data_IF_314112645429
#
_entry.id   IF_314112645429
#
_cell.length_a   1.000
_cell.length_b   1.000
_cell.length_c   1.000
_cell.angle_alpha   90.00
_cell.angle_beta   90.00
_cell.angle_gamma   90.00
#
_symmetry.space_group_name_H-M   'P 1'
#
loop_
_entity.id
_entity.type
_entity.pdbx_description
1 polymer ?
#
# COMPACT_ATOMS: atom_id res chain seq x y z
N UNK A 1 -5.58 6.60 -34.48
CA UNK A 1 -5.55 7.92 -34.30
C UNK A 1 -4.55 8.44 -33.06
N UNK A 2 -2.97 8.46 -33.30
CA UNK A 2 -1.89 8.91 -32.94
C UNK A 2 -1.80 10.39 -32.93
N UNK A 3 -1.74 10.82 -32.38
CA UNK A 3 -1.76 12.76 -31.98
C UNK A 3 -2.58 13.15 -30.52
N UNK A 4 -1.78 13.62 -29.32
CA UNK A 4 -1.12 14.41 -29.20
C UNK A 4 -0.49 14.25 -27.28
N UNK A 5 0.45 13.62 -27.77
CA UNK A 5 1.20 14.17 -26.04
C UNK A 5 2.30 15.27 -25.99
N UNK A 6 2.52 15.81 -27.14
CA UNK A 6 2.94 17.12 -26.86
C UNK A 6 2.05 18.46 -27.15
N UNK A 7 1.90 19.00 -26.15
CA UNK A 7 1.75 20.21 -26.26
C UNK A 7 1.46 21.47 -24.78
N UNK A 8 2.08 22.39 -24.83
CA UNK A 8 2.04 22.94 -23.99
C UNK A 8 2.57 23.21 -22.75
N UNK A 9 3.96 23.44 -22.34
CA UNK A 9 4.44 24.30 -21.21
C UNK A 9 3.51 23.94 -19.40
N UNK A 10 3.52 22.38 -19.71
CA UNK A 10 2.67 21.81 -18.25
C UNK A 10 3.25 22.34 -17.05
N UNK A 11 2.89 23.72 -16.32
CA UNK A 11 3.49 23.76 -14.92
C UNK A 11 3.74 22.99 -13.86
N UNK A 12 4.88 21.53 -14.28
CA UNK A 12 5.11 20.83 -14.01
C UNK A 12 5.85 20.52 -12.56
N UNK A 13 6.35 21.73 -12.17
CA UNK A 13 7.08 22.26 -10.67
C UNK A 13 6.35 23.04 -9.91
N UNK A 14 6.24 22.65 -8.79
CA UNK A 14 5.92 23.71 -7.40
C UNK A 14 6.53 23.68 -6.34
N UNK A 15 6.66 25.27 -6.08
CA UNK A 15 7.22 25.33 -4.53
C UNK A 15 6.49 24.21 -3.30
N UNK A 16 6.85 24.10 -2.16
CA UNK A 16 6.17 23.39 -1.45
C UNK A 16 5.79 24.68 -0.44
N UNK A 17 4.94 24.24 -0.01
CA UNK A 17 4.58 25.69 1.37
C UNK A 17 5.16 24.82 2.56
N UNK A 18 5.40 26.16 3.52
CA UNK A 18 5.72 25.63 5.36
C UNK A 18 5.32 24.22 5.47
N UNK A 19 4.13 23.89 5.59
CA UNK A 19 3.38 23.17 6.19
C UNK A 19 3.51 21.89 5.57
N UNK A 20 3.78 21.89 4.18
CA UNK A 20 4.22 20.25 3.17
C UNK A 20 6.28 20.48 3.52
N UNK A 21 6.80 21.29 3.35
CA UNK A 21 7.92 21.56 3.99
C UNK A 21 8.19 20.57 5.41
N UNK A 22 7.45 20.84 6.89
CA UNK A 22 7.33 20.23 7.82
C UNK A 22 6.79 19.08 7.56
N UNK A 23 6.11 18.75 6.91
CA UNK A 23 5.28 17.30 7.01
C UNK A 23 6.60 16.37 6.17
N UNK A 24 7.98 17.18 5.03
CA UNK A 24 8.79 16.21 4.75
C UNK A 24 9.67 16.38 5.70
N UNK A 25 9.80 17.04 6.26
CA UNK A 25 10.99 17.08 7.51
C UNK A 25 10.88 15.95 8.33
N UNK A 26 9.35 16.13 9.25
CA UNK A 26 8.83 14.85 9.91
C UNK A 26 9.22 13.27 9.32
N UNK A 27 8.97 12.92 7.66
CA UNK A 27 9.27 11.69 7.22
C UNK A 27 10.89 11.47 7.21
N UNK A 28 11.50 12.45 6.74
CA UNK A 28 13.22 12.40 6.40
C UNK A 28 14.06 12.42 8.15
N UNK A 29 13.14 12.97 9.15
CA UNK A 29 13.51 12.84 10.46
C UNK A 29 13.41 11.18 11.47
N UNK A 30 12.07 10.94 11.10
CA UNK A 30 11.40 9.60 11.49
C UNK A 30 12.47 8.71 11.43
N UNK A 31 12.49 7.78 12.78
CA UNK A 31 13.59 6.30 13.02
C UNK A 31 12.10 5.71 12.68
N UNK A 32 13.33 4.99 11.67
CA UNK A 32 12.52 3.83 10.40
C UNK A 32 13.39 2.42 11.09
N UNK A 33 12.87 0.96 10.96
CA UNK A 33 13.45 0.12 11.78
C UNK A 33 13.87 -0.95 10.73
N UNK A 34 15.08 -1.23 10.13
CA UNK A 34 15.38 -2.10 9.17
C UNK A 34 15.38 -3.17 9.67
N UNK A 35 15.03 -4.48 9.56
CA UNK A 35 14.70 -5.40 10.20
C UNK A 35 16.08 -6.35 10.01
N UNK A 36 16.60 -7.10 10.77
CA UNK A 36 17.66 -8.05 10.31
C UNK A 36 17.09 -9.42 10.45
N UNK A 37 17.34 -10.22 8.99
CA UNK A 37 17.20 -11.85 9.53
C UNK A 37 17.77 -12.50 10.05
N UNK A 38 17.23 -13.56 10.84
CA UNK A 38 17.91 -13.99 11.98
C UNK A 38 18.65 -13.48 12.92
N UNK A 39 20.21 -13.71 13.35
CA UNK A 39 20.46 -12.85 14.73
C UNK A 39 20.83 -11.72 14.52
N UNK A 40 20.53 -11.15 13.08
CA UNK A 40 21.18 -9.39 12.83
C UNK A 40 20.33 -8.43 13.47
N UNK A 41 20.55 -7.64 14.33
CA UNK A 41 19.94 -6.61 15.00
C UNK A 41 19.29 -5.75 13.74
N UNK A 42 18.14 -5.18 14.78
CA UNK A 42 17.25 -3.90 13.84
C UNK A 42 18.22 -2.96 14.20
N UNK A 43 18.59 -2.26 12.67
CA UNK A 43 18.68 -1.12 12.38
C UNK A 43 17.90 -0.01 13.01
N UNK A 44 18.05 1.22 13.25
CA UNK A 44 17.44 2.35 13.31
C UNK A 44 17.80 3.02 12.82
N UNK A 45 17.25 3.44 11.82
CA UNK A 45 17.80 4.44 10.25
C UNK A 45 16.84 6.19 10.47
N UNK A 46 17.33 7.19 9.99
CA UNK A 46 16.53 7.99 9.96
C UNK A 46 17.21 8.40 8.45
N UNK A 47 15.97 8.62 6.97
CA UNK A 47 16.45 9.01 6.14
C UNK A 47 17.48 10.06 5.85
N UNK A 48 16.95 10.98 6.40
CA UNK A 48 17.88 12.15 6.45
C UNK A 48 19.67 11.47 6.91
N UNK A 49 20.31 11.07 7.56
CA UNK A 49 21.55 10.41 7.55
C UNK A 49 21.63 9.58 6.62
N UNK A 50 20.48 8.23 6.88
CA UNK A 50 20.85 7.33 5.72
C UNK A 50 21.17 7.64 3.65
N UNK A 51 20.45 8.77 3.58
CA UNK A 51 20.59 9.26 2.07
C UNK A 51 21.91 9.78 2.31
N UNK A 52 22.40 10.42 3.04
CA UNK A 52 23.49 11.15 2.89
C UNK A 52 24.61 10.34 3.03
N UNK A 53 24.95 9.52 3.44
CA UNK A 53 25.84 8.10 3.70
C UNK A 53 25.82 7.54 2.15
N UNK A 54 24.54 7.43 1.77
CA UNK A 54 24.40 6.36 0.74
C UNK A 54 25.30 7.89 -0.50
N UNK A 55 24.47 8.68 -0.69
CA UNK A 55 25.42 9.24 -1.70
C UNK A 55 26.62 9.61 -0.88
N UNK A 56 27.43 9.67 -0.35
CA UNK A 56 28.68 10.03 -0.29
C UNK A 56 29.51 8.98 -0.98
N UNK A 57 28.89 7.44 -0.06
CA UNK A 57 29.67 6.28 -0.87
C UNK A 57 29.48 6.01 -2.23
N UNK A 58 28.86 6.91 -2.45
CA UNK A 58 28.11 6.68 -4.19
C UNK A 58 29.37 7.69 -4.83
N UNK A 59 29.89 8.80 -4.12
CA UNK A 59 30.40 9.65 -5.10
C UNK A 59 32.36 9.43 -4.76
N UNK A 60 31.99 8.59 -3.76
CA UNK A 60 33.76 7.65 -3.36
C UNK A 60 34.06 6.91 -4.49
N UNK A 61 33.11 6.32 -4.90
CA UNK A 61 33.03 5.04 -5.79
C UNK A 61 33.16 5.46 -7.36
N UNK A 62 32.64 7.05 -7.35
CA UNK A 62 32.63 7.90 -8.77
C UNK A 62 32.00 7.55 -9.71
N UNK A 63 30.70 7.56 -8.31
CA UNK A 63 28.90 7.41 -8.47
C UNK A 63 28.74 9.11 -8.65
N UNK A 64 28.28 9.77 -9.62
CA UNK A 64 27.65 10.90 -9.78
C UNK A 64 26.26 10.59 -9.56
N UNK A 65 25.94 11.67 -8.41
CA UNK A 65 24.31 11.53 -8.11
C UNK A 65 24.14 12.88 -8.33
N UNK A 66 23.31 13.06 -8.92
CA UNK A 66 22.59 14.15 -9.88
C UNK A 66 21.49 14.86 -9.09
N UNK A 67 20.31 14.33 -8.22
CA UNK A 67 19.54 14.96 -7.91
C UNK A 67 19.10 13.27 -6.51
N UNK A 68 18.97 13.90 -5.53
CA UNK A 68 17.95 12.79 -4.84
C UNK A 68 16.22 12.99 -4.88
N UNK A 69 15.22 11.80 -4.86
CA UNK A 69 13.72 12.87 -4.90
C UNK A 69 13.01 11.58 -3.90
N UNK A 70 12.10 12.56 -2.85
CA UNK A 70 11.53 11.35 -2.61
C UNK A 70 9.88 11.06 -3.48
N UNK A 71 9.50 9.88 -3.63
CA UNK A 71 8.56 9.81 -4.67
C UNK A 71 7.67 8.43 -3.78
N UNK A 72 6.54 8.19 -4.41
CA UNK A 72 5.21 6.96 -4.11
C UNK A 72 4.44 7.57 -2.80
N UNK A 73 3.54 6.97 -2.61
CA UNK A 73 3.09 6.88 -1.60
C UNK A 73 3.40 8.32 -0.61
N UNK A 74 4.43 8.59 -0.01
CA UNK A 74 5.00 9.56 0.99
C UNK A 74 5.04 10.41 0.65
N UNK A 75 5.59 11.23 -0.74
CA UNK A 75 5.26 12.02 -1.50
C UNK A 75 3.99 12.33 -1.52
N UNK A 76 3.07 11.87 -1.79
CA UNK A 76 1.38 12.20 -2.07
C UNK A 76 1.15 12.46 -0.73
N UNK A 77 1.71 11.88 0.46
CA UNK A 77 1.47 11.90 1.83
C UNK A 77 2.08 13.63 2.11
N UNK A 78 2.97 13.46 1.97
CA UNK A 78 3.43 15.75 2.36
C UNK A 78 2.96 16.01 1.59
N UNK A 79 2.26 16.30 0.33
CA UNK A 79 1.43 17.00 -0.60
C UNK A 79 0.28 16.98 -0.74
N UNK A 80 -0.63 16.03 -0.17
CA UNK A 80 -1.62 16.01 -0.06
C UNK A 80 -2.42 16.55 1.23
N UNK A 81 -3.60 16.99 1.27
CA UNK A 81 -4.28 18.03 2.61
C UNK A 81 -5.17 16.82 3.59
N UNK A 82 -5.16 15.39 3.35
CA UNK A 82 -5.80 14.71 4.04
C UNK A 82 -4.65 14.28 4.98
N UNK A 83 -4.96 14.67 6.49
CA UNK A 83 -3.67 14.46 7.72
C UNK A 83 -4.32 12.79 7.82
N UNK A 84 -4.78 11.59 7.26
CA UNK A 84 -5.07 10.43 7.64
C UNK A 84 -4.30 9.64 6.42
N UNK A 85 -3.55 9.92 5.04
CA UNK A 85 -3.46 9.53 3.91
C UNK A 85 -2.14 8.67 4.66
N UNK A 86 -2.35 7.13 4.29
CA UNK A 86 -1.38 6.55 4.92
C UNK A 86 -0.44 5.85 3.68
N UNK A 87 0.79 5.92 3.75
CA UNK A 87 1.73 5.23 3.23
C UNK A 87 2.44 4.22 3.44
N UNK A 88 2.41 3.28 2.61
CA UNK A 88 3.08 1.85 3.02
C UNK A 88 4.95 1.82 2.59
N UNK A 89 5.16 2.38 1.62
CA UNK A 89 7.00 2.33 1.60
C UNK A 89 7.43 3.52 1.54
N UNK A 90 8.71 3.81 2.06
CA UNK A 90 9.44 5.17 1.42
C UNK A 90 10.37 4.81 0.23
N UNK A 91 9.71 5.49 -0.45
CA UNK A 91 10.83 5.09 -2.33
C UNK A 91 11.42 6.37 -2.45
N UNK A 92 12.75 5.99 -2.45
CA UNK A 92 13.45 7.27 -2.64
C UNK A 92 14.31 6.86 -3.78
N UNK A 93 14.30 8.00 -4.84
CA UNK A 93 15.10 8.15 -6.13
C UNK A 93 15.97 9.05 -6.23
N UNK A 94 17.33 8.41 -6.84
CA UNK A 94 18.80 9.06 -6.76
C UNK A 94 18.97 8.91 -8.15
N UNK A 95 18.88 10.01 -8.92
CA UNK A 95 19.26 10.25 -10.21
C UNK A 95 20.91 10.25 -10.40
N UNK A 96 21.09 8.97 -11.26
CA UNK A 96 22.65 8.51 -10.98
C UNK A 96 23.13 8.48 -12.68
N UNK A 97 24.24 8.35 -13.43
CA UNK A 97 24.92 8.12 -14.60
C UNK A 97 25.11 6.50 -14.30
N UNK A 98 24.86 5.58 -15.25
CA UNK A 98 25.07 3.97 -14.94
C UNK A 98 25.90 3.40 -16.13
N UNK A 99 26.92 4.28 -16.63
CA UNK A 99 27.49 4.36 -18.12
C UNK A 99 27.93 3.05 -18.29
N UNK A 100 28.25 2.19 -17.14
CA UNK A 100 29.18 1.07 -16.96
C UNK A 100 28.14 -0.19 -16.29
N UNK A 101 28.25 -1.46 -16.96
CA UNK A 101 27.99 -2.53 -16.27
C UNK A 101 28.17 -2.45 -14.96
N UNK A 102 29.69 -1.89 -14.25
CA UNK A 102 30.06 -2.29 -12.83
C UNK A 102 29.78 -1.24 -12.12
N UNK A 103 29.39 -0.39 -12.62
CA UNK A 103 28.42 1.34 -11.74
C UNK A 103 26.72 0.55 -11.05
N UNK A 104 26.44 -0.52 -11.52
CA UNK A 104 25.30 -1.50 -10.58
C UNK A 104 25.97 -2.00 -9.66
N UNK A 105 27.34 -2.82 -9.57
CA UNK A 105 28.27 -3.46 -8.25
C UNK A 105 28.70 -2.36 -7.17
N UNK A 106 29.08 -1.34 -8.25
CA UNK A 106 29.42 0.09 -6.93
C UNK A 106 27.95 0.09 -6.31
N UNK A 107 26.93 0.33 -6.81
CA UNK A 107 25.62 1.20 -6.17
C UNK A 107 25.33 -0.10 -5.21
N UNK A 108 25.54 -1.03 -5.58
CA UNK A 108 25.53 -2.29 -5.01
C UNK A 108 25.81 -1.92 -3.56
N UNK A 109 27.35 -2.67 -3.75
CA UNK A 109 28.34 -2.11 -2.98
C UNK A 109 27.89 -0.56 -1.80
N UNK A 110 27.82 0.46 -2.00
CA UNK A 110 27.52 1.58 -1.60
C UNK A 110 26.30 1.08 -0.87
N UNK A 111 25.62 0.61 -0.73
CA UNK A 111 24.15 0.44 -0.82
C UNK A 111 24.60 -0.31 0.93
N UNK A 112 25.13 -1.58 0.72
CA UNK A 112 25.39 -2.45 1.27
C UNK A 112 26.46 -2.03 2.93
N UNK A 113 27.37 -1.32 2.15
CA UNK A 113 28.23 -0.77 2.83
C UNK A 113 27.59 0.55 3.86
N UNK A 114 26.77 1.33 3.19
CA UNK A 114 26.29 2.56 3.89
C UNK A 114 25.08 1.57 5.19
N UNK A 115 24.74 0.69 5.09
CA UNK A 115 24.06 -0.06 6.08
C UNK A 115 25.08 -0.54 7.81
N UNK A 116 26.52 -0.90 7.32
CA UNK A 116 27.37 -1.26 7.93
C UNK A 116 27.47 -0.21 8.97
N UNK A 117 27.52 1.04 8.67
CA UNK A 117 27.65 2.11 9.13
C UNK A 117 26.69 2.35 10.51
N UNK A 118 25.26 1.72 10.31
CA UNK A 118 24.22 1.84 11.39
C UNK A 118 23.71 0.74 12.22
N UNK A 119 25.06 -0.06 12.27
CA UNK A 119 25.24 -1.12 13.07
C UNK A 119 25.36 -0.76 14.55
N UNK A 120 24.59 -1.04 15.19
CA UNK A 120 24.92 -0.58 16.79
C UNK A 120 26.32 -1.08 17.03
N UNK A 121 26.65 -0.21 18.30
CA UNK A 121 27.72 -0.91 19.03
C UNK A 121 28.18 -2.25 19.60
N UNK A 122 29.12 -2.49 19.84
CA UNK A 122 29.59 -3.88 20.16
C UNK A 122 29.15 -5.17 18.72
N UNK A 123 28.87 -4.71 17.89
CA UNK A 123 28.77 -5.85 16.98
C UNK A 123 30.57 -6.25 15.77
N UNK A 124 30.53 -7.18 16.17
CA UNK A 124 32.25 -7.20 14.95
C UNK A 124 31.58 -6.60 13.28
N UNK A 125 32.04 -5.86 13.06
CA UNK A 125 31.89 -5.44 11.59
C UNK A 125 32.80 -5.97 10.70
N UNK A 126 33.90 -6.74 11.90
CA UNK A 126 35.21 -6.85 10.65
C UNK A 126 34.53 -8.90 10.41
N UNK A 127 33.72 -9.40 10.71
CA UNK A 127 33.24 -10.50 10.40
C UNK A 127 31.98 -10.43 9.38
N UNK A 128 31.83 -9.25 9.10
CA UNK A 128 30.83 -9.06 8.40
C UNK A 128 31.08 -9.10 6.39
N UNK A 129 30.96 -9.72 6.01
CA UNK A 129 30.47 -9.29 4.78
C UNK A 129 29.77 -8.98 3.97
N UNK A 130 29.41 -8.50 2.68
CA UNK A 130 28.41 -7.75 2.03
C UNK A 130 27.53 -8.74 1.70
N UNK A 131 27.67 -10.17 1.53
CA UNK A 131 26.95 -11.00 1.11
C UNK A 131 25.62 -11.28 2.15
N UNK A 132 26.50 -11.40 3.96
CA UNK A 132 25.89 -11.58 5.25
C UNK A 132 24.74 -10.54 5.04
N UNK A 133 25.19 -9.17 4.99
CA UNK A 133 24.39 -7.90 5.02
C UNK A 133 22.97 -7.98 4.24
N UNK A 134 23.59 -8.66 2.84
CA UNK A 134 22.24 -8.82 1.34
C UNK A 134 21.53 -9.47 2.27
N UNK A 135 21.58 -10.47 2.66
CA UNK A 135 20.87 -11.98 3.35
C UNK A 135 19.84 -11.09 4.35
N UNK A 136 20.67 -10.72 5.40
CA UNK A 136 20.28 -10.15 6.25
C UNK A 136 19.03 -9.08 6.32
N UNK A 137 19.22 -7.94 5.13
CA UNK A 137 19.06 -7.09 5.66
C UNK A 137 17.73 -6.41 4.17
N UNK A 138 18.26 -7.25 3.05
CA UNK A 138 17.93 -6.63 1.77
C UNK A 138 16.44 -7.56 1.93
N UNK A 139 15.69 -7.27 1.17
CA UNK A 139 14.30 -8.01 0.97
C UNK A 139 13.94 -8.20 -0.45
N UNK A 140 14.80 -7.49 -1.36
CA UNK A 140 13.98 -7.27 -2.80
C UNK A 140 15.42 -6.76 -3.20
N UNK A 141 15.89 -6.66 -4.55
CA UNK A 141 17.29 -6.26 -5.26
C UNK A 141 16.46 -6.98 -6.78
N UNK A 142 16.29 -5.61 -8.04
CA UNK A 142 16.35 -5.65 -8.86
C UNK A 142 16.58 -5.01 -9.95
N UNK A 143 17.53 -5.60 -10.91
CA UNK A 143 18.84 -4.60 -11.72
C UNK A 143 17.97 -4.97 -13.31
N UNK A 144 17.76 -3.43 -13.73
CA UNK A 144 17.25 -3.34 -15.31
C UNK A 144 18.14 -2.83 -16.16
N UNK A 145 18.58 -3.52 -17.04
CA UNK A 145 19.69 -2.74 -18.08
C UNK A 145 19.66 -2.87 -19.26
N UNK A 146 18.51 -2.19 -19.97
CA UNK A 146 17.99 -2.26 -21.52
C UNK A 146 18.33 -0.68 -21.90
N UNK A 147 18.17 -0.78 -23.47
CA UNK A 147 18.18 0.55 -23.91
C UNK A 147 17.51 1.40 -23.66
N UNK A 148 16.24 1.19 -22.79
CA UNK A 148 15.05 2.06 -22.92
C UNK A 148 14.66 2.36 -21.50
N UNK A 149 15.80 1.32 -20.85
CA UNK A 149 15.37 1.58 -18.96
C UNK A 149 16.53 1.09 -18.63
N UNK A 150 17.35 1.55 -17.80
CA UNK A 150 18.86 1.70 -16.99
C UNK A 150 18.46 1.90 -15.50
N UNK A 151 18.49 0.95 -14.49
CA UNK A 151 18.22 1.57 -13.14
C UNK A 151 18.32 0.47 -12.05
N UNK A 152 18.44 0.49 -10.83
CA UNK A 152 18.70 -0.67 -9.75
C UNK A 152 17.82 -0.26 -9.14
N UNK A 153 17.22 -1.25 -7.96
CA UNK A 153 16.11 -1.42 -6.66
C UNK A 153 16.68 -2.00 -5.81
N UNK A 154 16.94 -1.22 -4.59
CA UNK A 154 17.12 -2.21 -3.41
C UNK A 154 15.97 -1.72 -1.98
N UNK A 155 15.21 -2.70 -1.87
CA UNK A 155 14.11 -2.63 -1.18
C UNK A 155 14.63 -3.53 0.40
N UNK A 156 14.60 -2.50 1.49
CA UNK A 156 15.25 -2.88 2.97
C UNK A 156 14.22 -3.78 3.56
N UNK A 157 14.24 -4.73 4.53
CA UNK A 157 13.17 -5.30 4.95
C UNK A 157 12.82 -4.52 6.30
N UNK A 158 11.29 -4.12 6.04
CA UNK A 158 10.41 -3.89 7.49
C UNK A 158 9.30 -4.32 7.92
N UNK A 159 9.73 -5.09 8.66
CA UNK A 159 8.32 -5.72 8.99
C UNK A 159 6.79 -5.50 9.41
N UNK A 160 7.05 -3.87 9.66
CA UNK A 160 5.92 -3.05 9.65
C UNK A 160 4.93 -2.45 8.88
N UNK A 161 5.62 -3.27 7.58
CA UNK A 161 5.46 -2.63 6.28
C UNK A 161 5.54 -1.44 5.86
N UNK A 162 6.82 -0.76 6.60
CA UNK A 162 7.22 0.23 5.87
C UNK A 162 8.69 0.23 5.48
N UNK A 163 8.52 -0.35 4.31
CA UNK A 163 10.09 -0.69 3.19
C UNK A 163 10.98 0.50 2.72
N UNK A 164 11.65 0.16 2.79
CA UNK A 164 13.12 1.91 2.47
C UNK A 164 13.15 1.32 1.10
N UNK A 165 12.58 1.69 0.26
CA UNK A 165 12.90 1.49 -1.42
C UNK A 165 14.28 2.63 -1.95
N UNK A 166 15.22 1.71 -2.39
CA UNK A 166 16.44 2.99 -2.67
C UNK A 166 16.58 2.45 -4.33
N UNK A 167 15.91 3.50 -5.24
CA UNK A 167 16.23 3.00 -6.77
C UNK A 167 17.08 4.14 -6.91
N UNK A 168 17.84 3.58 -7.93
CA UNK A 168 19.21 4.17 -8.61
C UNK A 168 18.97 4.16 -10.43
N UNK A 169 18.34 5.40 -10.55
CA UNK A 169 17.73 5.50 -12.12
C UNK A 169 18.60 6.80 -12.51
N UNK A 170 19.43 6.03 -13.80
CA UNK A 170 19.64 6.63 -15.34
C UNK A 170 18.73 6.99 -16.05
N UNK A 171 18.16 6.06 -16.50
CA UNK A 171 16.87 5.84 -17.87
C UNK A 171 15.80 5.63 -17.25
N UNK A 172 14.66 6.01 -17.12
CA UNK A 172 13.74 5.12 -17.05
C UNK A 172 12.06 5.64 -18.14
N UNK A 173 11.80 5.20 -18.46
CA UNK A 173 10.43 5.40 -19.50
C UNK A 173 9.14 5.50 -18.85
N UNK A 174 8.96 4.61 -17.76
CA UNK A 174 7.59 4.77 -17.02
C UNK A 174 7.85 5.14 -15.35
N UNK A 175 7.73 6.49 -15.33
CA UNK A 175 8.10 6.80 -13.93
C UNK A 175 6.41 6.99 -13.13
N UNK A 176 5.45 6.73 -13.44
CA UNK A 176 4.21 7.10 -12.90
C UNK A 176 3.05 5.94 -14.00
N UNK A 177 1.88 5.33 -12.52
CA UNK A 177 1.09 4.82 -13.20
C UNK A 177 -0.75 5.72 -13.77
N UNK A 178 -0.48 6.25 -12.15
CA UNK A 178 -1.53 7.56 -12.31
C UNK A 178 -1.36 8.97 -11.71
N UNK A 179 -1.77 9.68 -12.05
CA UNK A 179 -1.60 11.09 -11.47
C UNK A 179 -1.22 10.84 -10.18
N UNK A 180 -1.74 10.49 -9.29
CA UNK A 180 -1.93 10.60 -7.70
C UNK A 180 -0.63 10.09 -6.98
N UNK A 181 0.32 9.06 -8.22
CA UNK A 181 0.95 8.35 -7.36
C UNK A 181 2.62 8.84 -8.37
N UNK A 182 2.49 10.28 -9.35
CA UNK A 182 3.34 10.80 -9.75
C UNK A 182 4.15 12.09 -9.41
N UNK A 183 3.90 12.03 -7.72
CA UNK A 183 4.66 13.33 -7.63
C UNK A 183 6.40 13.00 -6.90
N UNK A 184 7.14 13.35 -7.42
CA UNK A 184 8.36 13.72 -7.22
C UNK A 184 8.96 14.95 -5.98
N UNK A 185 9.53 14.69 -4.90
CA UNK A 185 9.85 15.88 -4.19
C UNK A 185 11.51 15.54 -4.17
N UNK A 186 12.12 17.09 -4.55
CA UNK A 186 13.14 16.91 -4.75
C UNK A 186 14.06 17.56 -3.76
N UNK A 187 14.75 16.55 -2.74
CA UNK A 187 15.55 16.47 -1.55
C UNK A 187 16.57 17.54 -0.88
N UNK A 188 17.24 17.54 -2.36
CA UNK A 188 18.51 18.33 -1.94
C UNK A 188 18.75 19.93 -1.46
N UNK A 189 18.25 20.78 -1.72
CA UNK A 189 17.85 21.47 -0.56
C UNK A 189 17.78 21.46 1.09
N UNK A 190 16.69 20.00 1.12
CA UNK A 190 16.70 20.05 2.43
C UNK A 190 17.60 19.22 2.86
N UNK A 191 18.49 18.64 2.39
CA UNK A 191 19.31 17.76 2.26
C UNK A 191 21.10 18.74 3.00
N UNK A 192 21.06 19.77 2.22
CA UNK A 192 22.15 20.66 2.15
C UNK A 192 21.88 21.46 3.31
N UNK A 193 20.30 21.84 3.73
CA UNK A 193 20.02 22.93 5.08
C UNK A 193 20.21 21.75 6.28
N UNK A 194 20.31 20.45 6.40
CA UNK A 194 20.66 20.00 7.33
C UNK A 194 22.15 19.75 7.76
N UNK A 195 23.02 19.60 6.35
CA UNK A 195 24.06 19.75 6.53
C UNK A 195 24.92 21.32 7.25
N UNK A 196 24.02 22.40 6.93
CA UNK A 196 24.95 23.73 7.18
C UNK A 196 24.00 24.22 8.43
N UNK A 197 22.72 23.81 8.86
CA UNK A 197 22.03 24.87 9.22
C UNK A 197 22.20 23.99 10.92
N UNK A 198 22.56 24.68 12.04
CA UNK A 198 22.26 24.20 13.15
C UNK A 198 21.28 24.55 14.10
N UNK A 199 20.26 24.99 13.49
CA UNK A 199 18.99 25.76 14.00
C UNK A 199 17.82 24.91 13.03
N UNK A 200 17.04 24.45 14.51
CA UNK A 200 16.21 23.55 13.71
C UNK A 200 15.04 24.23 12.79
N UNK A 201 14.29 23.77 12.01
CA UNK A 201 13.44 23.88 11.24
C UNK A 201 12.34 25.60 11.57
N UNK A 202 11.89 26.29 11.50
CA UNK A 202 10.61 27.27 11.28
C UNK A 202 9.75 27.53 10.23
N UNK A 203 8.44 28.46 10.68
CA UNK A 203 7.57 28.50 9.96
C UNK A 203 8.68 30.18 8.97
N UNK A 204 9.63 30.43 9.45
CA UNK A 204 10.00 31.60 9.16
C UNK A 204 11.33 31.29 8.75
N UNK A 205 11.75 30.14 8.65
CA UNK A 205 13.27 29.71 8.73
C UNK A 205 13.41 28.33 7.91
N UNK A 206 12.81 28.04 6.79
CA UNK A 206 12.90 26.57 6.41
C UNK A 206 13.95 27.08 4.37
N UNK A 207 13.90 25.59 4.13
CA UNK A 207 14.72 26.07 2.80
C UNK A 207 13.14 25.51 1.91
N UNK A 208 14.04 26.29 0.57
CA UNK A 208 13.25 26.07 -0.70
C UNK A 208 13.01 24.70 -1.06
N UNK A 209 11.94 24.26 -1.22
CA UNK A 209 11.86 22.72 -1.65
C UNK A 209 10.75 22.96 -2.54
N UNK A 210 11.66 21.93 -4.10
CA UNK A 210 10.42 21.93 -4.77
C UNK A 210 9.86 20.52 -5.23
N UNK A 211 9.04 20.29 -5.81
CA UNK A 211 8.01 19.04 -6.06
C UNK A 211 8.07 19.06 -8.01
N UNK A 212 7.76 18.09 -8.30
CA UNK A 212 7.90 17.63 -9.63
C UNK A 212 6.47 16.56 -10.10
N UNK A 213 5.62 16.85 -10.79
CA UNK A 213 4.63 16.12 -10.97
C UNK A 213 5.13 15.04 -12.79
N UNK A 214 5.82 14.16 -12.68
CA UNK A 214 5.76 13.39 -13.38
C UNK A 214 4.38 12.81 -14.63
N UNK A 215 3.80 12.98 -13.76
CA UNK A 215 1.96 13.32 -15.09
C UNK A 215 1.93 14.12 -15.85
N UNK A 216 2.56 15.44 -15.82
CA UNK A 216 2.07 16.53 -16.24
C UNK A 216 2.26 17.72 -15.39
N UNK A 217 0.90 18.48 -15.47
CA UNK A 217 0.38 19.75 -15.02
C UNK A 217 0.67 19.16 -13.44
N UNK A 218 1.19 19.87 -12.80
CA UNK A 218 1.33 19.30 -10.94
C UNK A 218 0.34 19.96 -10.39
N UNK A 219 -0.56 21.00 -10.84
CA UNK A 219 -1.97 21.98 -10.00
C UNK A 219 -2.86 20.39 -10.81
N UNK A 220 -3.25 20.08 -11.72
CA UNK A 220 -4.03 19.44 -11.84
C UNK A 220 -4.06 17.46 -11.21
N UNK A 221 -2.69 17.27 -11.28
CA UNK A 221 -2.19 16.12 -10.81
C UNK A 221 -2.54 16.17 -8.70
N UNK A 222 -2.16 17.47 -8.28
CA UNK A 222 -2.71 17.61 -7.02
C UNK A 222 -4.04 17.92 -7.08
N UNK A 223 -5.35 18.29 -7.72
CA UNK A 223 -6.40 18.30 -7.66
C UNK A 223 -6.96 16.66 -7.57
N UNK A 224 -6.25 16.05 -8.37
CA UNK A 224 -6.74 14.82 -8.53
C UNK A 224 -6.40 13.62 -7.01
N UNK A 225 -5.52 14.25 -6.67
CA UNK A 225 -4.80 13.75 -5.24
C UNK A 225 -5.77 14.09 -4.02
N UNK A 226 -5.89 15.91 -4.19
CA UNK A 226 -7.24 16.26 -2.58
C UNK A 226 -8.48 16.04 -3.36
N UNK A 227 -9.24 15.61 -4.57
CA UNK A 227 -10.43 15.15 -4.70
C UNK A 227 -10.67 13.49 -5.24
N UNK A 228 -9.30 12.64 -4.78
CA UNK A 228 -9.38 11.35 -4.75
C UNK A 228 -9.72 11.28 -6.50
N UNK A 229 -9.52 11.85 -7.43
CA UNK A 229 -9.74 10.93 -9.08
C UNK A 229 -8.42 10.17 -9.35
N UNK A 230 -8.78 9.01 -10.27
CA UNK A 230 -8.17 8.15 -11.12
C UNK A 230 -8.25 8.69 -11.89
N UNK A 231 -6.79 9.27 -12.63
CA UNK A 231 -6.68 9.32 -13.90
C UNK A 231 -5.02 8.86 -14.90
N UNK A 232 -4.72 8.81 -16.02
CA UNK A 232 -3.16 8.34 -16.42
C UNK A 232 -3.54 9.12 -18.12
N UNK A 233 -2.55 9.65 -18.51
CA UNK A 233 -2.29 9.56 -19.68
C UNK A 233 -1.72 8.93 -20.41
N UNK A 234 -0.66 8.02 -19.81
CA UNK A 234 -0.40 6.95 -20.93
C UNK A 234 -1.13 5.39 -20.75
N UNK A 235 -2.46 5.10 -20.69
CA UNK A 235 -2.73 3.88 -20.54
C UNK A 235 -2.13 2.96 -21.03
N UNK A 236 -1.40 2.64 -22.31
CA UNK A 236 -0.45 1.98 -22.59
C UNK A 236 0.71 1.38 -22.03
N UNK A 237 1.04 2.38 -21.38
CA UNK A 237 2.08 2.12 -20.30
C UNK A 237 2.33 1.32 -19.50
N UNK A 238 1.33 1.06 -18.95
CA UNK A 238 0.65 0.31 -17.53
C UNK A 238 0.28 -1.41 -18.05
N UNK A 239 1.51 -1.85 -16.43
CA UNK A 239 1.63 -2.59 -16.76
C UNK A 239 0.68 -3.58 -15.95
N UNK A 240 0.75 -5.47 -15.75
CA UNK A 240 -0.11 -5.76 -15.43
C UNK A 240 -0.68 -5.83 -13.79
N UNK A 241 0.76 -5.24 -13.10
CA UNK A 241 0.60 -4.58 -11.63
C UNK A 241 -0.53 -3.10 -11.58
N UNK A 242 -0.76 -2.28 -12.69
CA UNK A 242 -1.51 -1.19 -12.62
C UNK A 242 -2.67 -2.07 -12.03
N UNK A 243 -3.16 -2.77 -12.93
CA UNK A 243 -4.38 -3.59 -12.63
C UNK A 243 -4.80 -3.45 -10.96
N UNK A 244 -3.78 -4.14 -10.28
CA UNK A 244 -3.50 -4.15 -8.85
C UNK A 244 -3.87 -2.91 -7.67
N UNK A 245 -3.39 -1.46 -8.53
CA UNK A 245 -3.13 0.07 -8.26
C UNK A 245 -4.60 0.14 -8.36
N UNK A 246 -5.21 0.04 -9.43
CA UNK A 246 -6.35 0.50 -9.79
C UNK A 246 -7.68 0.14 -8.60
N UNK A 247 -7.33 -1.07 -8.62
CA UNK A 247 -8.43 -1.70 -7.86
C UNK A 247 -8.23 -1.14 -6.35
N UNK A 248 -7.29 -1.23 -5.78
CA UNK A 248 -6.63 -0.53 -4.65
C UNK A 248 -7.04 0.69 -4.38
N UNK A 249 -6.78 1.94 -5.44
CA UNK A 249 -7.46 3.42 -5.31
C UNK A 249 -9.31 2.78 -5.27
N UNK A 250 -9.85 1.97 -6.22
CA UNK A 250 -10.92 2.42 -6.12
C UNK A 250 -11.56 1.81 -4.42
N UNK A 251 -10.85 1.00 -4.02
CA UNK A 251 -11.02 0.56 -2.71
C UNK A 251 -10.80 2.05 -1.05
N UNK A 252 -9.99 2.56 -2.03
CA UNK A 252 -9.57 3.57 -0.94
C UNK A 252 -10.90 5.07 -1.34
N UNK A 253 -11.72 4.57 -2.11
CA UNK A 253 -12.99 5.30 -2.59
C UNK A 253 -12.21 6.41 -3.73
N UNK A 254 -11.65 6.02 -4.50
CA UNK A 254 -10.44 7.42 -5.73
C UNK A 254 -11.65 6.68 -6.81
N UNK A 255 -12.51 7.73 -7.54
CA UNK A 255 -13.01 7.77 -8.61
C UNK A 255 -12.59 8.21 -10.13
N UNK A 256 -13.15 7.31 -11.03
CA UNK A 256 -12.56 7.89 -12.45
C UNK A 256 -12.55 9.56 -12.57
N UNK A 257 -11.75 10.32 -12.98
CA UNK A 257 -11.90 11.89 -13.49
C UNK A 257 -12.97 11.81 -14.20
N UNK A 258 -13.86 12.33 -14.65
CA UNK A 258 -15.04 12.71 -15.53
C UNK A 258 -14.38 12.80 -16.66
N UNK A 259 -13.10 13.80 -17.45
CA UNK A 259 -12.35 13.23 -18.63
C UNK A 259 -12.30 11.81 -19.11
N UNK A 260 -11.92 10.58 -18.35
CA UNK A 260 -11.85 9.60 -18.40
C UNK A 260 -12.74 7.99 -18.87
N UNK A 261 -12.17 7.56 -20.19
CA UNK A 261 -13.11 6.68 -20.49
C UNK A 261 -12.79 5.18 -19.60
N UNK A 262 -13.18 4.84 -18.59
CA UNK A 262 -13.05 3.99 -17.77
C UNK A 262 -13.13 2.50 -18.02
N UNK A 263 -13.69 2.15 -19.02
CA UNK A 263 -13.96 0.60 -19.51
C UNK A 263 -13.08 0.44 -20.38
N UNK A 264 -12.38 1.15 -21.15
CA UNK A 264 -11.58 0.63 -22.11
C UNK A 264 -10.02 0.52 -21.67
N UNK A 265 -9.62 1.57 -20.67
CA UNK A 265 -8.79 1.18 -19.37
C UNK A 265 -8.78 -0.08 -18.48
N UNK A 266 -9.67 -0.19 -17.82
CA UNK A 266 -9.76 -1.80 -17.33
C UNK A 266 -9.55 -2.83 -18.09
N UNK A 267 -10.23 -2.67 -19.68
CA UNK A 267 -10.27 -3.82 -20.41
C UNK A 267 -8.70 -3.85 -20.47
N UNK A 268 -8.19 -2.94 -21.02
CA UNK A 268 -6.41 -2.70 -21.34
C UNK A 268 -5.96 -3.68 -19.90
N UNK A 269 -6.04 -3.03 -18.66
CA UNK A 269 -5.60 -3.43 -17.47
C UNK A 269 -5.68 -4.95 -17.12
N UNK A 270 -6.96 -5.74 -17.89
CA UNK A 270 -6.94 -6.96 -17.11
C UNK A 270 -6.34 -7.72 -18.71
N UNK A 271 -6.25 -7.11 -19.82
CA UNK A 271 -5.85 -7.87 -20.76
C UNK A 271 -3.86 -7.90 -20.24
N UNK A 272 -3.51 -6.76 -19.80
CA UNK A 272 -2.26 -6.65 -19.73
C UNK A 272 -1.92 -7.43 -18.08
N UNK A 273 -2.74 -7.61 -17.35
CA UNK A 273 -2.76 -8.57 -16.36
C UNK A 273 -2.55 -10.36 -16.49
N UNK A 274 -3.30 -10.50 -17.63
CA UNK A 274 -3.26 -11.73 -18.06
C UNK A 274 -1.91 -12.21 -18.71
N UNK A 275 -1.35 -10.86 -19.69
CA UNK A 275 -0.23 -11.53 -20.23
C UNK A 275 0.90 -11.29 -19.76
N UNK A 276 1.03 -10.35 -18.27
CA UNK A 276 2.10 -10.48 -17.44
C UNK A 276 2.09 -11.73 -16.57
N UNK A 277 1.11 -12.11 -16.27
CA UNK A 277 0.79 -13.18 -15.06
C UNK A 277 -0.31 -14.15 -15.94
N UNK A 278 0.58 -15.35 -16.98
CA UNK A 278 -0.49 -15.95 -17.82
C UNK A 278 -1.21 -17.00 -17.40
N UNK A 279 -0.18 -17.39 -15.95
CA UNK A 279 -0.19 -18.50 -15.15
C UNK A 279 -1.42 -18.63 -13.79
N UNK A 280 -2.18 -18.87 -13.30
CA UNK A 280 -2.97 -18.87 -12.03
C UNK A 280 -2.28 -19.05 -10.78
N UNK A 281 -1.09 -19.91 -10.57
CA UNK A 281 -0.53 -19.81 -9.58
C UNK A 281 0.60 -18.81 -9.65
N UNK A 282 1.07 -17.90 -10.59
CA UNK A 282 1.65 -16.61 -10.92
C UNK A 282 0.89 -15.66 -10.12
N UNK A 283 -0.21 -15.80 -10.61
CA UNK A 283 -1.39 -14.85 -10.31
C UNK A 283 -1.69 -14.67 -8.68
N UNK A 284 -2.00 -16.33 -8.10
CA UNK A 284 -2.27 -16.05 -6.30
C UNK A 284 -0.82 -15.75 -6.00
N UNK A 285 0.12 -15.78 -6.10
CA UNK A 285 1.19 -15.10 -5.34
C UNK A 285 1.86 -13.75 -5.86
N UNK A 286 1.01 -13.16 -6.62
CA UNK A 286 0.83 -12.04 -6.75
C UNK A 286 -0.16 -11.16 -5.86
N UNK A 287 -1.31 -11.71 -5.90
CA UNK A 287 -2.73 -11.16 -5.46
C UNK A 287 -2.14 -11.07 -3.32
N UNK A 288 -1.72 -12.61 -3.02
CA UNK A 288 -1.18 -12.83 -1.84
C UNK A 288 -0.27 -11.46 -1.54
N UNK A 289 1.09 -11.56 -2.50
CA UNK A 289 1.81 -10.33 -1.70
C UNK A 289 1.20 -9.35 -2.16
N UNK A 290 0.44 -8.43 -2.60
CA UNK A 290 -0.02 -7.09 -3.05
C UNK A 290 -1.10 -6.96 -1.86
N UNK A 291 -2.15 -8.36 -1.17
CA UNK A 291 -2.61 -7.81 -0.20
C UNK A 291 -1.91 -8.14 0.95
N UNK A 292 -0.65 -8.41 0.95
CA UNK A 292 0.20 -8.23 2.43
C UNK A 292 1.00 -6.96 2.99
N UNK A 293 1.04 -6.77 1.43
CA UNK A 293 2.11 -5.72 1.34
C UNK A 293 1.34 -4.11 1.05
N UNK A 294 0.16 -4.20 0.47
CA UNK A 294 -0.67 -2.29 0.43
C UNK A 294 -1.85 -2.59 1.45
N UNK A 295 -2.30 -3.50 2.07
CA UNK A 295 -3.52 -3.92 2.63
C UNK A 295 -3.57 -4.35 4.04
N UNK A 296 -3.72 -3.75 5.29
CA UNK A 296 -3.61 -3.81 6.29
C UNK A 296 -4.60 -4.56 7.21
N UNK A 297 -5.83 -4.52 6.99
CA UNK A 297 -7.13 -4.88 7.60
C UNK A 297 -7.95 -6.14 6.72
N UNK A 298 -8.02 -6.89 7.60
CA UNK A 298 -8.98 -8.17 6.92
C UNK A 298 -10.26 -7.45 6.03
N UNK A 299 -10.82 -6.74 6.10
CA UNK A 299 -11.94 -6.62 5.72
C UNK A 299 -11.70 -5.44 4.16
N UNK A 300 -10.68 -4.90 4.57
CA UNK A 300 -9.93 -3.99 3.56
C UNK A 300 -9.69 -5.18 2.32
N UNK A 301 -8.84 -6.19 2.61
CA UNK A 301 -8.48 -7.30 2.13
C UNK A 301 -9.89 -7.80 0.80
N UNK A 302 -10.45 -8.27 2.23
CA UNK A 302 -12.03 -8.49 1.27
C UNK A 302 -12.73 -7.79 0.30
N UNK A 303 -12.78 -6.31 0.49
CA UNK A 303 -13.42 -5.57 -0.61
C UNK A 303 -12.67 -5.16 -1.49
N UNK A 304 -11.03 -5.38 -1.62
CA UNK A 304 -10.66 -5.62 -2.58
C UNK A 304 -10.28 -6.56 -3.15
N UNK A 305 -10.79 -8.08 -3.17
CA UNK A 305 -10.99 -8.65 -3.56
C UNK A 305 -12.41 -8.87 -4.58
N UNK A 306 -13.42 -8.69 -3.99
CA UNK A 306 -14.43 -8.16 -4.64
C UNK A 306 -14.52 -7.53 -5.60
N UNK A 307 -13.89 -6.27 -5.18
CA UNK A 307 -13.37 -5.00 -6.51
C UNK A 307 -12.73 -5.52 -7.72
N UNK A 308 -11.84 -6.40 -7.56
CA UNK A 308 -10.78 -7.10 -8.38
C UNK A 308 -11.76 -8.17 -8.90
N UNK A 309 -12.55 -8.66 -8.30
CA UNK A 309 -13.31 -10.17 -8.78
C UNK A 309 -14.40 -9.17 -9.68
N UNK A 310 -15.12 -8.47 -9.59
CA UNK A 310 -15.90 -7.38 -10.20
C UNK A 310 -15.21 -6.92 -11.72
N UNK A 311 -13.92 -6.27 -11.13
CA UNK A 311 -13.24 -5.74 -12.71
C UNK A 311 -13.06 -6.57 -13.45
N UNK A 312 -12.00 -7.95 -13.15
CA UNK A 312 -12.24 -9.02 -13.76
C UNK A 312 -13.11 -9.68 -14.77
N UNK A 313 -14.23 -9.54 -14.21
CA UNK A 313 -15.75 -10.14 -14.49
C UNK A 313 -16.10 -9.51 -15.34
N UNK A 314 -16.12 -8.22 -15.22
CA UNK A 314 -16.66 -7.34 -16.45
C UNK A 314 -15.79 -6.99 -17.63
N UNK A 315 -14.81 -6.45 -17.46
CA UNK A 315 -13.54 -6.23 -18.22
C UNK A 315 -12.80 -7.14 -19.27
N UNK A 316 -12.93 -8.37 -18.67
CA UNK A 316 -12.10 -9.05 -19.34
C UNK A 316 -12.65 -9.20 -20.39
N UNK A 317 -12.15 -9.57 -22.01
CA UNK A 317 -13.14 -9.40 -23.41
C UNK A 317 -13.03 -11.59 -23.60
N UNK A 318 -13.88 -11.56 -24.19
CA UNK A 318 -14.61 -12.85 -24.22
C UNK A 318 -13.42 -13.97 -25.04
N UNK A 319 -11.94 -13.52 -25.73
CA UNK A 319 -11.40 -14.61 -25.83
C UNK A 319 -10.59 -15.20 -24.74
N UNK A 320 -10.56 -15.09 -23.57
CA UNK A 320 -9.71 -15.61 -22.62
C UNK A 320 -11.13 -16.13 -21.44
N UNK A 321 -11.75 -16.53 -21.55
CA UNK A 321 -12.96 -17.07 -20.71
C UNK A 321 -12.70 -18.03 -20.22
N UNK A 322 -11.54 -18.74 -20.69
CA UNK A 322 -11.09 -20.20 -19.34
C UNK A 322 -10.37 -19.51 -18.44
N UNK A 323 -9.32 -18.51 -18.88
CA UNK A 323 -8.29 -18.25 -17.82
C UNK A 323 -9.06 -16.94 -16.74
N UNK A 324 -10.14 -16.56 -17.16
CA UNK A 324 -10.78 -15.65 -16.73
C UNK A 324 -11.89 -16.72 -15.57
N UNK A 325 -12.83 -17.57 -15.62
CA UNK A 325 -13.10 -18.66 -14.54
C UNK A 325 -11.92 -18.66 -13.60
N UNK A 326 -10.81 -19.67 -14.42
CA UNK A 326 -9.79 -19.81 -13.59
C UNK A 326 -9.60 -18.60 -12.28
N UNK A 327 -9.36 -17.63 -13.02
CA UNK A 327 -8.88 -16.02 -12.07
C UNK A 327 -9.74 -15.70 -11.10
N UNK A 328 -11.45 -15.77 -11.53
CA UNK A 328 -12.31 -15.46 -10.98
C UNK A 328 -12.67 -16.90 -9.48
N UNK A 329 -12.77 -17.95 -9.74
CA UNK A 329 -12.65 -18.94 -9.14
C UNK A 329 -11.30 -18.57 -7.94
N UNK A 330 -10.29 -18.59 -8.05
CA UNK A 330 -9.13 -17.71 -7.39
C UNK A 330 -9.45 -17.23 -5.72
N UNK A 331 -9.92 -15.92 -7.16
CA UNK A 331 -10.00 -14.88 -6.45
C UNK A 331 -11.64 -14.96 -5.19
N UNK A 332 -11.96 -15.40 -5.72
CA UNK A 332 -13.24 -16.25 -4.77
C UNK A 332 -12.88 -17.28 -3.95
N UNK A 333 -12.33 -18.03 -4.12
CA UNK A 333 -11.86 -18.65 -2.97
C UNK A 333 -10.67 -18.12 -2.12
N UNK A 334 -9.75 -16.90 -2.50
CA UNK A 334 -9.00 -16.33 -1.45
C UNK A 334 -10.19 -15.33 -0.36
N UNK A 335 -11.42 -14.86 -1.26
CA UNK A 335 -12.20 -13.69 -0.86
C UNK A 335 -12.95 -14.69 0.56
N UNK A 336 -13.42 -16.01 0.04
CA UNK A 336 -14.41 -17.43 1.22
C UNK A 336 -13.27 -17.10 2.35
N UNK A 337 -11.81 -17.42 2.22
CA UNK A 337 -11.06 -17.83 3.18
C UNK A 337 -10.96 -16.89 4.03
N UNK A 338 -10.59 -15.45 3.75
CA UNK A 338 -10.77 -14.48 4.56
C UNK A 338 -12.09 -14.23 5.63
N UNK A 339 -13.69 -14.18 4.87
CA UNK A 339 -14.33 -14.38 5.92
C UNK A 339 -14.30 -15.32 6.45
N UNK A 340 -14.19 -16.93 6.36
CA UNK A 340 -14.05 -18.02 7.05
C UNK A 340 -13.41 -17.42 8.32
N UNK A 341 -11.82 -16.88 7.99
CA UNK A 341 -11.02 -16.39 8.77
C UNK A 341 -11.88 -16.01 10.09
N UNK A 342 -12.23 -14.63 9.52
CA UNK A 342 -13.28 -13.57 10.19
C UNK A 342 -14.08 -14.10 10.97
N UNK A 343 -14.94 -14.96 10.81
CA UNK A 343 -16.17 -15.39 11.36
C UNK A 343 -15.40 -16.41 12.77
N UNK A 344 -14.20 -17.51 12.30
CA UNK A 344 -14.11 -17.73 13.49
C UNK A 344 -13.18 -17.35 14.48
N UNK A 345 -12.54 -16.21 14.18
CA UNK A 345 -11.68 -15.70 15.25
C UNK A 345 -12.88 -14.44 16.25
N UNK A 346 -14.07 -14.34 15.63
CA UNK A 346 -15.32 -13.56 16.06
C UNK A 346 -16.19 -14.23 16.95
N UNK A 347 -16.07 -15.56 16.67
CA UNK A 347 -16.71 -16.74 17.25
C UNK A 347 -15.56 -16.79 18.52
N UNK A 348 -14.12 -17.42 18.54
CA UNK A 348 -13.38 -17.15 19.50
C UNK A 348 -13.21 -16.05 20.58
N UNK A 349 -13.53 -14.96 19.91
CA UNK A 349 -13.25 -13.60 21.12
C UNK A 349 -14.78 -13.42 21.57
N UNK A 350 -15.70 -14.16 21.45
CA UNK A 350 -17.11 -14.49 22.20
C UNK A 350 -16.90 -15.07 23.57
N UNK A 351 -15.96 -16.80 22.46
CA UNK A 351 -15.82 -17.61 23.98
C UNK A 351 -15.00 -17.26 25.24
N UNK A 352 -13.87 -16.61 24.72
CA UNK A 352 -13.04 -15.79 25.92
C UNK A 352 -13.98 -14.88 26.39
N UNK A 353 -14.59 -13.85 26.03
CA UNK A 353 -15.15 -13.05 26.46
C UNK A 353 -16.23 -13.56 27.98
N UNK A 354 -16.99 -14.54 27.08
CA UNK A 354 -18.00 -15.70 27.97
C UNK A 354 -17.12 -16.04 29.47
N UNK A 355 -15.75 -16.33 28.74
CA UNK A 355 -15.08 -17.20 30.36
C UNK A 355 -14.43 -16.44 31.31
N UNK A 356 -14.67 -14.82 30.43
CA UNK A 356 -13.91 -13.98 31.11
C UNK A 356 -14.86 -13.73 32.19
N UNK A 357 -16.14 -13.58 31.68
CA UNK A 357 -17.48 -13.03 32.75
C UNK A 357 -17.62 -13.52 34.01
N UNK A 358 -17.75 -15.14 33.39
CA UNK A 358 -17.67 -16.08 34.48
C UNK A 358 -16.76 -16.08 35.26
N UNK A 359 -15.15 -15.79 34.93
CA UNK A 359 -14.51 -15.70 36.16
C UNK A 359 -14.43 -14.68 37.03
N UNK A 360 -14.83 -13.62 36.70
CA UNK A 360 -15.51 -12.09 37.37
C UNK A 360 -16.22 -12.18 38.35
N UNK A 361 -17.65 -13.27 38.09
CA UNK A 361 -19.03 -13.51 38.68
C UNK A 361 -18.40 -14.27 39.85
N UNK A 362 -17.43 -15.13 39.54
CA UNK A 362 -16.78 -15.85 40.59
C UNK A 362 -16.01 -15.37 41.80
N UNK A 363 -14.70 -14.20 41.36
CA UNK A 363 -14.51 -13.59 42.48
C UNK A 363 -15.59 -12.79 42.80
N UNK A 364 -16.37 -12.49 42.83
CA UNK A 364 -17.02 -11.37 43.23
C UNK A 364 -18.53 -11.93 44.33
N UNK A 365 -18.28 -13.80 43.70
CA UNK A 365 -18.87 -14.39 44.68
C UNK A 365 -17.85 -14.87 46.44
N UNK A 366 -16.89 -14.62 46.21
CA UNK A 366 -15.81 -15.00 47.06
C UNK A 366 -15.26 -14.08 48.03
N UNK A 367 -15.59 -12.59 47.83
CA UNK A 367 -14.88 -11.28 48.15
C UNK A 367 -16.64 -11.06 49.18
N UNK A 368 -17.44 -11.42 49.43
CA UNK A 368 -18.62 -11.32 50.07
C UNK A 368 -18.57 -11.03 51.99
N UNK A 369 -17.55 -10.64 52.23
CA UNK A 369 -17.72 -10.40 53.88
C UNK A 369 -16.21 -9.42 53.68
N UNK A 370 -16.46 -7.83 54.15
CA UNK A 370 -15.57 -7.29 54.54
C UNK A 370 -15.08 -6.28 53.46
N UNK A 371 -16.10 -5.12 52.66
CA UNK A 371 -15.17 -4.24 53.34
C UNK A 371 -15.94 -2.92 52.47
N UNK A 372 -16.87 -2.25 52.97
CA UNK A 372 -17.48 -0.74 52.41
C UNK A 372 -16.12 -0.02 52.47
N UNK A 373 -15.94 0.78 50.84
CA UNK A 373 -15.17 1.92 50.70
C UNK A 373 -14.26 1.93 49.16
N UNK A 374 -15.30 3.16 48.12
CA UNK A 374 -15.36 3.82 47.08
C UNK A 374 -14.25 3.14 46.01
N UNK A 375 -14.98 2.97 45.04
CA UNK A 375 -14.00 3.29 43.93
C UNK A 375 -15.37 3.82 42.65
N UNK A 376 -14.96 4.79 42.39
CA UNK A 376 -15.71 5.67 41.13
C UNK A 376 -15.14 4.89 39.90
N UNK A 377 -15.95 4.49 39.15
CA UNK A 377 -15.86 4.36 37.86
C UNK A 377 -16.60 5.68 36.85
N UNK A 378 -16.15 5.79 36.00
CA UNK A 378 -17.11 6.71 34.47
C UNK A 378 -17.60 5.95 33.94
N UNK A 379 -18.68 6.44 33.44
CA UNK A 379 -19.76 5.63 32.56
C UNK A 379 -19.74 6.09 31.44
N UNK A 380 -18.86 5.75 30.25
CA UNK A 380 -18.78 6.53 29.18
C UNK A 380 -20.56 5.61 28.56
N UNK A 381 -21.23 7.02 28.11
CA UNK A 381 -22.19 6.73 27.18
C UNK A 381 -22.31 6.20 26.43
N UNK A 382 -22.94 5.28 25.36
CA UNK A 382 -23.61 5.17 23.96
C UNK A 382 -24.52 4.79 23.72
N UNK A 383 -25.55 6.34 23.48
CA UNK A 383 -26.73 6.62 23.61
C UNK A 383 -27.35 5.91 22.06
N UNK A 384 -28.58 4.90 22.37
CA UNK A 384 -29.24 4.73 20.97
C UNK A 384 -30.89 4.59 21.68
N UNK A 385 -31.49 5.87 22.13
CA UNK A 385 -32.70 6.43 22.04
C UNK A 385 -33.61 6.60 21.04
N UNK A 386 -34.62 5.64 20.61
CA UNK A 386 -35.73 6.14 19.97
C UNK A 386 -37.19 4.88 20.91
N UNK A 387 -37.60 5.56 21.83
CA UNK A 387 -38.81 4.89 22.10
C UNK A 387 -40.11 4.99 21.46
N UNK A 388 -40.95 3.86 21.46
CA UNK A 388 -42.37 3.82 21.08
C UNK A 388 -43.21 3.76 22.36
N UNK A 389 -43.92 3.93 22.46
CA UNK A 389 -45.09 4.11 23.74
C UNK A 389 -45.90 2.33 23.49
N UNK A 390 -46.05 2.24 24.56
CA UNK A 390 -46.71 0.22 25.11
C UNK A 390 -48.23 0.51 24.36
N UNK A 391 -48.48 -0.80 23.66
CA UNK A 391 -49.87 -1.37 23.59
C UNK A 391 -49.93 -2.75 24.26
N UNK A 392 -51.19 -3.23 25.24
CA UNK A 392 -51.18 -4.27 25.46
C UNK A 392 -51.69 -5.25 24.50
N UNK A 393 -51.78 -6.27 25.23
CA UNK A 393 -51.45 -7.67 24.75
C UNK A 393 -52.31 -8.12 24.24
N UNK A 394 -52.47 -8.95 22.90
CA UNK A 394 -53.05 -10.37 22.36
C UNK A 394 -52.14 -11.61 21.77
N UNK A 395 -52.53 -12.56 21.87
CA UNK A 395 -52.44 -13.94 21.32
C UNK A 395 -52.08 -13.84 19.63
N UNK A 396 -50.75 -14.16 19.36
CA UNK A 396 -50.83 -15.92 18.40
C UNK A 396 -49.51 -16.35 18.58
N UNK A 397 -49.12 -18.02 18.91
CA UNK A 397 -47.72 -18.61 18.62
C UNK A 397 -47.77 -18.51 17.24
N UNK A 398 -46.63 -18.55 16.89
CA UNK A 398 -45.76 -19.94 16.57
C UNK A 398 -44.25 -19.57 16.27
N UNK A 399 -43.41 -21.13 16.71
CA UNK A 399 -41.87 -21.30 17.27
C UNK A 399 -41.43 -21.60 15.69
N UNK A 400 -39.70 -21.17 16.22
CA UNK A 400 -38.55 -21.44 15.56
C UNK A 400 -38.80 -22.47 15.20
N UNK A 401 -38.19 -23.33 13.95
CA UNK A 401 -37.90 -24.52 13.28
C UNK A 401 -36.57 -24.82 13.06
N UNK A 402 -35.54 -25.30 12.97
CA UNK A 402 -34.09 -25.61 13.10
C UNK A 402 -33.54 -25.85 11.56
N UNK A 403 -32.51 -26.07 10.97
CA UNK A 403 -32.56 -26.44 9.27
C UNK A 403 -31.96 -27.86 9.53
N UNK A 404 -33.01 -28.84 8.71
CA UNK A 404 -31.87 -30.07 8.69
C UNK A 404 -31.66 -30.69 7.54
N UNK A 405 -30.18 -31.15 7.38
CA UNK A 405 -29.56 -31.84 7.00
C UNK A 405 -30.10 -32.25 5.75
N UNK A 406 -29.55 -32.44 4.24
CA UNK A 406 -29.89 -33.86 3.12
C UNK A 406 -29.88 -33.37 2.06
N UNK A 407 -28.86 -33.49 0.96
CA UNK A 407 -29.06 -34.11 -1.00
C UNK A 407 -29.45 -35.90 -0.65
N UNK A 408 -29.42 -36.27 -2.02
CA UNK A 408 -29.65 -35.96 -3.24
C UNK A 408 -30.83 -36.30 -3.81
N UNK A 409 -31.07 -35.63 -5.33
CA UNK A 409 -31.97 -35.98 -6.50
C UNK A 409 -32.75 -36.78 -6.57
N UNK A 410 -33.76 -36.73 -7.13
CA UNK A 410 -35.19 -36.91 -7.88
C UNK A 410 -36.01 -36.01 -8.26
N UNK A 411 -35.66 -35.84 -10.39
CA UNK A 411 -36.80 -34.88 -10.66
C UNK A 411 -38.05 -34.61 -10.40
N UNK A 412 -38.92 -33.50 -10.65
CA UNK A 412 -39.69 -33.00 -11.05
C UNK A 412 -40.20 -31.60 -11.34
N UNK A 413 -40.33 -31.24 -13.08
CA UNK A 413 -40.05 -29.73 -13.40
C UNK A 413 -41.56 -28.48 -12.36
N UNK A 414 -41.58 -28.17 -11.94
CA UNK A 414 -42.68 -27.47 -11.49
C UNK A 414 -41.76 -25.72 -11.27
N UNK A 415 -42.91 -25.01 -12.64
CA UNK A 415 -42.65 -23.35 -12.81
C UNK A 415 -42.80 -22.62 -11.85
N UNK A 416 -41.78 -22.01 -11.97
CA UNK A 416 -41.62 -21.04 -10.99
C UNK A 416 -41.83 -19.49 -10.69
N UNK A 417 -43.21 -19.25 -10.33
CA UNK A 417 -44.33 -17.82 -10.87
C UNK A 417 -43.28 -16.28 -10.47
N UNK A 418 -41.83 -16.19 -10.13
CA UNK A 418 -42.10 -15.06 -10.31
C UNK A 418 -40.67 -14.69 -10.76
N UNK A 419 -40.15 -15.21 -11.91
CA UNK A 419 -38.76 -15.22 -12.78
C UNK A 419 -39.05 -14.77 -14.19
N UNK A 420 -38.64 -13.25 -14.45
CA UNK A 420 -38.47 -12.54 -15.72
C UNK A 420 -38.15 -13.62 -17.01
N UNK A 421 -38.93 -13.59 -17.90
CA UNK A 421 -38.79 -14.58 -19.35
C UNK A 421 -37.27 -14.22 -20.65
N UNK A 422 -36.08 -14.12 -19.93
CA UNK A 422 -34.97 -14.12 -20.88
C UNK A 422 -33.94 -14.35 -20.30
N UNK A 423 -34.17 -15.76 -19.99
CA UNK A 423 -32.72 -16.65 -19.66
C UNK A 423 -33.31 -18.10 -19.52
N UNK A 424 -33.05 -18.16 -21.00
CA UNK A 424 -33.30 -19.94 -20.25
C UNK A 424 -31.83 -20.44 -20.06
N UNK A 425 -32.03 -21.72 -18.98
CA UNK A 425 -30.76 -22.41 -18.71
C UNK A 425 -30.94 -23.50 -20.03
#
# INVERSE_FOLDING_TARGET
MASSCENSNMNRFQVLCHEQVYRLDQVMKGAIPVHGRGNFPTLNIKLKDFVQVVRDKLGEDGITVQDIRLNGGAASYVLGCEDNQMYNDLDLIFGVNLGSPSDFHKVKSAVLNSLMDFLPDGVNRERMSSCSLKEAYVQKMVKVCTPTDRWSLISLSNNRGRNVELKFVDHMKRQFEFSVDSFQIILDSLLTFYGISEKEMSEHFYPTVVAESVYGDFNVALSHLNEKLIATRCPEEIRGGGLFKYCNLLVRNYVPAENINIKPMERYMCSRFFIDFPDVNQQKVKIEQYLANHLGDEQMKYDYLMTLYSIVDESTICLMGHERRQTLNLIQQMAMQILMQQEQRAYYKQLQMAQFDQQNVTTTTAATLDNQSNLIIDQVFYGTGFTLPPIQPSDQYYGYVAPCLIGPYSGLQQSCAVCPTYTQC
#
